data_IF_569052553432
#
_entry.id   IF_569052553432
#
_cell.length_a   1.000
_cell.length_b   1.000
_cell.length_c   1.000
_cell.angle_alpha   90.00
_cell.angle_beta   90.00
_cell.angle_gamma   90.00
#
_symmetry.space_group_name_H-M   'P 1'
#
loop_
_entity.id
_entity.type
_entity.pdbx_description
1 polymer ?
#
# COMPACT_ATOMS: atom_id res chain seq x y z
N UNK A 1 20.06 49.58 54.49
CA UNK A 1 21.08 49.48 53.22
C UNK A 1 20.75 48.78 51.95
N UNK A 2 20.58 49.56 51.27
CA UNK A 2 20.25 49.14 50.08
C UNK A 2 21.59 48.18 48.92
N UNK A 3 21.46 46.89 48.98
CA UNK A 3 22.21 46.06 47.61
C UNK A 3 22.22 46.66 46.69
N UNK A 4 23.38 47.64 46.48
CA UNK A 4 23.42 47.63 44.57
C UNK A 4 23.62 46.60 43.83
N UNK A 5 22.63 46.48 43.14
CA UNK A 5 22.61 45.44 41.77
C UNK A 5 23.62 45.90 41.02
N UNK A 6 24.72 45.21 40.84
CA UNK A 6 25.29 45.20 39.38
C UNK A 6 24.59 44.82 38.25
N UNK A 7 24.39 46.36 37.43
CA UNK A 7 23.97 45.80 35.82
C UNK A 7 24.78 45.80 35.41
N UNK A 8 24.30 44.75 33.97
CA UNK A 8 25.57 44.63 33.03
C UNK A 8 25.99 45.32 32.22
N UNK A 9 27.18 45.46 31.78
CA UNK A 9 28.13 46.39 31.12
C UNK A 9 27.96 45.96 29.18
N UNK A 10 27.66 47.30 28.97
CA UNK A 10 27.83 47.50 27.34
C UNK A 10 28.49 46.16 26.29
N UNK A 11 29.13 45.58 26.78
CA UNK A 11 30.04 45.21 26.34
C UNK A 11 29.74 43.27 26.21
N UNK A 12 29.44 43.14 27.52
CA UNK A 12 28.89 42.01 28.00
C UNK A 12 27.79 41.70 27.10
N UNK A 13 26.76 43.06 27.04
CA UNK A 13 25.25 42.64 25.70
C UNK A 13 26.09 42.44 24.61
N UNK A 14 26.79 43.59 24.15
CA UNK A 14 26.91 42.98 22.74
C UNK A 14 27.67 41.76 22.26
N UNK A 15 28.49 41.36 23.58
CA UNK A 15 28.81 39.64 23.32
C UNK A 15 27.63 39.19 23.49
N UNK A 16 26.76 39.05 24.31
CA UNK A 16 25.72 38.25 24.02
C UNK A 16 24.19 38.09 23.19
N UNK A 17 24.29 38.99 22.22
CA UNK A 17 23.83 39.69 20.95
C UNK A 17 24.07 38.28 20.01
N UNK A 18 25.34 39.25 20.02
CA UNK A 18 26.47 38.61 18.77
C UNK A 18 26.45 36.88 19.42
N UNK A 19 26.54 36.48 20.30
CA UNK A 19 26.57 35.05 20.77
C UNK A 19 25.16 34.73 20.07
N UNK A 20 24.09 35.06 20.73
CA UNK A 20 22.68 34.99 20.06
C UNK A 20 22.63 34.78 18.96
N UNK A 21 22.83 35.73 17.91
CA UNK A 21 22.59 35.95 16.18
C UNK A 21 23.64 34.52 15.91
N UNK A 22 24.16 33.94 16.25
CA UNK A 22 25.15 33.03 15.89
C UNK A 22 24.45 31.93 16.01
N UNK A 23 23.63 31.10 17.26
CA UNK A 23 22.78 30.08 17.79
C UNK A 23 21.66 30.24 16.88
N UNK A 24 21.12 31.80 16.58
CA UNK A 24 19.89 31.80 15.70
C UNK A 24 20.02 31.35 14.32
N UNK A 25 21.19 31.44 13.64
CA UNK A 25 21.64 30.64 12.65
C UNK A 25 21.50 29.05 12.54
N UNK A 26 22.32 28.65 13.35
CA UNK A 26 22.42 27.11 13.63
C UNK A 26 21.00 26.88 13.85
N UNK A 27 20.00 26.77 14.55
CA UNK A 27 18.89 26.85 14.17
C UNK A 27 18.09 26.82 13.53
N UNK A 28 17.56 27.93 12.99
CA UNK A 28 17.32 27.95 11.45
C UNK A 28 18.13 26.90 10.73
N UNK A 29 19.10 26.96 10.63
CA UNK A 29 19.27 25.22 9.81
C UNK A 29 18.90 24.32 10.35
N UNK A 30 19.06 23.71 11.31
CA UNK A 30 18.71 22.72 12.19
C UNK A 30 16.79 22.60 12.31
N UNK A 31 16.59 23.39 12.08
CA UNK A 31 15.10 23.35 12.20
C UNK A 31 14.73 23.34 10.33
N UNK A 32 14.75 23.66 9.50
CA UNK A 32 15.22 23.46 8.41
C UNK A 32 14.92 22.35 7.48
N UNK A 33 16.22 21.61 8.22
CA UNK A 33 16.87 20.25 8.27
C UNK A 33 15.64 18.92 9.00
N UNK A 34 15.39 19.53 9.90
CA UNK A 34 14.49 18.63 10.31
C UNK A 34 13.11 18.67 9.51
N UNK A 35 12.44 19.31 9.09
CA UNK A 35 11.60 19.98 8.48
C UNK A 35 11.51 19.13 7.41
N UNK A 36 12.82 19.00 6.44
CA UNK A 36 12.82 18.50 5.48
C UNK A 36 12.81 16.70 5.90
N UNK A 37 13.64 16.17 7.01
CA UNK A 37 13.40 15.08 7.37
C UNK A 37 12.40 14.46 7.47
N UNK A 38 11.71 14.88 7.97
CA UNK A 38 10.19 14.81 8.64
C UNK A 38 9.22 14.62 7.01
N UNK A 39 9.59 15.40 6.35
CA UNK A 39 8.80 15.34 4.59
C UNK A 39 9.22 13.90 3.95
N UNK A 40 10.72 13.58 3.86
CA UNK A 40 11.05 12.24 3.71
C UNK A 40 10.44 10.88 4.29
N UNK A 41 10.60 11.18 5.63
CA UNK A 41 9.45 10.18 6.68
C UNK A 41 8.45 10.15 6.13
N UNK A 42 7.35 10.77 6.32
CA UNK A 42 6.60 10.94 5.93
C UNK A 42 6.33 10.35 4.62
N UNK A 43 6.67 10.73 3.27
CA UNK A 43 6.34 9.72 2.26
C UNK A 43 6.56 8.32 2.26
N UNK A 44 7.81 8.20 2.93
CA UNK A 44 8.42 6.60 3.05
C UNK A 44 7.18 5.80 4.00
N UNK A 45 6.74 6.29 4.88
CA UNK A 45 5.96 5.60 5.82
C UNK A 45 4.56 5.72 4.87
N UNK A 46 4.04 6.79 3.97
CA UNK A 46 2.58 6.22 3.24
C UNK A 46 2.86 5.26 2.28
N UNK A 47 4.33 4.95 1.44
CA UNK A 47 4.40 4.05 0.58
C UNK A 47 4.29 2.59 1.40
N UNK A 48 5.06 2.67 3.17
CA UNK A 48 4.98 1.58 3.43
C UNK A 48 3.53 0.93 3.49
N UNK A 49 2.95 2.07 4.57
CA UNK A 49 1.61 1.61 4.58
C UNK A 49 0.53 1.09 3.45
N UNK A 50 0.89 2.02 2.31
CA UNK A 50 0.25 1.69 0.96
C UNK A 50 0.69 0.17 0.57
N UNK A 51 1.64 -0.22 0.64
CA UNK A 51 2.03 -1.79 0.18
C UNK A 51 1.45 -2.75 1.29
N UNK A 52 1.50 -2.32 2.84
CA UNK A 52 0.76 -3.33 3.24
C UNK A 52 -0.76 -3.31 3.38
N UNK A 53 -1.42 -2.27 3.35
CA UNK A 53 -2.49 -2.50 2.71
C UNK A 53 -3.06 -3.22 1.29
N UNK A 54 -2.21 -2.54 0.61
CA UNK A 54 -2.32 -4.18 -0.69
C UNK A 54 -2.25 -5.24 -0.40
N UNK A 55 -0.73 -5.64 0.54
CA UNK A 55 -1.02 -7.10 0.67
C UNK A 55 -1.88 -7.76 1.66
N UNK A 56 -2.63 -6.53 2.85
CA UNK A 56 -3.74 -7.32 3.37
C UNK A 56 -5.07 -7.52 2.58
N UNK A 57 -5.26 -6.56 1.93
CA UNK A 57 -6.70 -6.85 0.88
C UNK A 57 -6.14 -8.36 0.21
N UNK A 58 -4.89 -8.28 -0.39
CA UNK A 58 -4.94 -9.59 -1.13
C UNK A 58 -4.85 -10.67 -0.25
N UNK A 59 -4.23 -10.68 0.36
CA UNK A 59 -3.79 -11.84 1.61
C UNK A 59 -5.77 -12.58 1.96
N UNK A 60 -6.20 -11.47 2.54
CA UNK A 60 -8.20 -11.64 2.94
C UNK A 60 -8.50 -11.89 1.86
N UNK A 61 -8.76 -11.40 0.86
CA UNK A 61 -9.58 -11.93 -0.63
C UNK A 61 -9.31 -13.54 -0.83
N UNK A 62 -7.91 -14.22 -0.82
CA UNK A 62 -7.47 -14.99 -1.10
C UNK A 62 -7.51 -16.35 -0.08
N UNK A 63 -7.38 -15.33 1.43
CA UNK A 63 -7.80 -16.31 2.56
C UNK A 63 -8.62 -16.95 2.56
N UNK A 64 -9.53 -15.96 2.45
CA UNK A 64 -11.47 -16.26 2.48
C UNK A 64 -12.00 -16.51 1.23
N UNK A 65 -11.19 -16.77 0.02
CA UNK A 65 -11.38 -17.19 -0.77
C UNK A 65 -12.29 -18.61 -0.79
N UNK A 66 -14.06 -18.53 -1.46
CA UNK A 66 -14.93 -19.38 -1.08
C UNK A 66 -14.33 -20.90 -1.74
N UNK A 67 -13.95 -22.01 -1.43
CA UNK A 67 -13.32 -23.11 -1.90
C UNK A 67 -13.92 -23.23 -3.74
N UNK A 68 -12.81 -23.78 -4.03
CA UNK A 68 -12.99 -24.33 -5.89
C UNK A 68 -13.20 -22.94 -6.43
N UNK A 69 -13.35 -21.74 -6.08
CA UNK A 69 -14.26 -20.35 -6.75
C UNK A 69 -13.48 -19.93 -7.30
N UNK A 70 -12.47 -19.72 -7.68
CA UNK A 70 -10.96 -19.32 -8.00
C UNK A 70 -10.46 -19.94 -9.09
N UNK A 71 -10.26 -18.60 -10.03
CA UNK A 71 -10.05 -19.01 -11.52
C UNK A 71 -9.24 -18.07 -11.88
N UNK A 72 -8.38 -18.63 -12.51
CA UNK A 72 -6.87 -17.97 -13.25
C UNK A 72 -7.16 -18.63 -14.47
N UNK A 73 -7.19 -16.87 -15.41
CA UNK A 73 -7.04 -17.40 -17.13
C UNK A 73 -5.41 -16.69 -17.02
N UNK A 74 -4.65 -17.59 -18.01
CA UNK A 74 -3.18 -17.34 -18.56
C UNK A 74 -2.89 -16.31 -19.62
N UNK A 75 -3.76 -15.49 -19.46
CA UNK A 75 -3.59 -14.43 -20.79
C UNK A 75 -2.60 -14.18 -21.65
N UNK A 76 -1.32 -14.01 -20.86
CA UNK A 76 0.12 -13.60 -21.45
C UNK A 76 1.25 -13.94 -20.34
N UNK A 77 2.10 -14.06 -20.74
CA UNK A 77 3.55 -14.69 -19.69
C UNK A 77 3.57 -13.93 -18.48
N UNK A 78 3.39 -12.62 -18.80
CA UNK A 78 3.08 -11.63 -17.62
C UNK A 78 2.05 -11.26 -16.97
N UNK A 79 0.87 -11.68 -17.28
CA UNK A 79 -0.59 -11.06 -16.91
C UNK A 79 -1.25 -12.02 -16.77
N UNK A 80 -1.77 -12.30 -15.23
CA UNK A 80 -3.16 -13.46 -15.31
C UNK A 80 -4.26 -12.64 -14.81
N UNK A 81 -5.30 -12.93 -15.50
CA UNK A 81 -6.79 -12.26 -15.31
C UNK A 81 -7.30 -13.58 -13.98
N UNK A 82 -7.62 -12.85 -12.80
CA UNK A 82 -8.11 -13.62 -12.06
C UNK A 82 -9.30 -13.35 -11.55
N UNK A 83 -10.12 -14.40 -10.93
CA UNK A 83 -11.95 -14.09 -10.43
C UNK A 83 -11.94 -15.45 -9.36
N UNK A 84 -12.36 -14.77 -8.30
CA UNK A 84 -12.44 -15.41 -7.06
C UNK A 84 -13.83 -14.88 -6.23
N UNK A 85 -14.56 -15.75 -5.51
CA UNK A 85 -15.59 -15.71 -5.07
C UNK A 85 -14.78 -15.26 -3.50
N UNK A 86 -15.14 -14.05 -2.29
CA UNK A 86 -14.37 -13.77 -0.69
C UNK A 86 -15.13 -13.37 -0.16
N UNK A 87 -15.56 -14.41 1.18
CA UNK A 87 -15.93 -13.49 2.13
C UNK A 87 -15.51 -12.16 2.30
N UNK A 88 -14.59 -11.68 2.44
CA UNK A 88 -13.70 -10.23 2.34
C UNK A 88 -14.48 -9.54 1.42
N UNK A 89 -14.81 -8.30 1.45
CA UNK A 89 -15.18 -7.09 0.89
C UNK A 89 -14.75 -6.02 1.67
N UNK A 90 -14.22 -4.96 0.62
CA UNK A 90 -13.58 -3.71 0.95
C UNK A 90 -15.21 -2.49 0.60
N UNK A 91 -15.87 -3.01 -0.12
CA UNK A 91 -17.69 -2.44 -0.58
C UNK A 91 -18.36 -2.35 0.49
N UNK A 92 -18.09 -3.37 1.79
CA UNK A 92 -19.13 -3.80 2.00
C UNK A 92 -20.20 -5.01 1.85
N UNK A 93 -19.95 -5.49 0.95
CA UNK A 93 -20.68 -6.69 -0.34
C UNK A 93 -20.82 -7.72 0.64
N UNK A 94 -21.64 -8.37 0.70
CA UNK A 94 -22.08 -10.03 1.10
C UNK A 94 -21.63 -10.66 0.13
N UNK A 95 -20.06 -11.04 0.55
CA UNK A 95 -19.64 -12.70 -0.59
C UNK A 95 -19.47 -12.22 -2.05
N UNK A 96 -18.44 -11.14 -1.90
CA UNK A 96 -18.70 -10.43 -3.33
C UNK A 96 -17.70 -11.21 -4.22
N UNK A 97 -17.91 -11.27 -5.40
CA UNK A 97 -17.02 -11.45 -6.91
C UNK A 97 -15.54 -10.64 -6.92
N UNK A 98 -14.71 -10.90 -6.68
CA UNK A 98 -13.65 -10.29 -7.10
C UNK A 98 -12.39 -10.52 -7.99
N UNK A 99 -12.16 -9.72 -8.95
CA UNK A 99 -11.45 -10.08 -9.99
C UNK A 99 -9.85 -8.98 -10.10
N UNK A 100 -9.23 -9.56 -9.90
CA UNK A 100 -7.55 -8.96 -10.50
C UNK A 100 -7.76 -8.81 -12.10
N UNK A 101 -7.48 -7.70 -12.28
CA UNK A 101 -7.15 -7.47 -14.03
C UNK A 101 -6.06 -6.59 -14.13
N UNK A 102 -5.20 -6.63 -15.23
CA UNK A 102 -3.92 -6.12 -15.73
C UNK A 102 -4.53 -4.99 -17.06
N UNK A 103 -4.70 -3.89 -16.94
CA UNK A 103 -5.04 -3.13 -17.78
C UNK A 103 -3.89 -2.00 -17.99
N UNK A 104 -2.91 -1.46 -19.48
CA UNK A 104 -2.52 -0.83 -19.89
C UNK A 104 -1.50 -0.63 -18.44
N UNK A 105 -0.94 -1.74 -17.92
CA UNK A 105 0.23 -1.89 -17.23
C UNK A 105 -0.24 -1.58 -15.40
N UNK A 106 -1.89 -1.64 -15.24
CA UNK A 106 -1.97 -0.84 -13.92
C UNK A 106 -2.96 -2.28 -13.48
N UNK A 107 -2.26 -2.76 -12.45
CA UNK A 107 -3.69 -3.75 -11.76
C UNK A 107 -4.56 -3.17 -10.98
N UNK A 108 -5.94 -3.00 -11.53
CA UNK A 108 -7.01 -3.45 -10.53
C UNK A 108 -7.63 -4.50 -9.99
N UNK A 109 -7.92 -4.34 -9.22
CA UNK A 109 -8.95 -4.98 -8.75
C UNK A 109 -10.17 -4.70 -8.48
N UNK A 110 -11.80 -5.29 -8.90
CA UNK A 110 -12.38 -5.23 -8.91
C UNK A 110 -13.73 -5.75 -8.36
N UNK A 111 -14.54 -5.43 -7.77
CA UNK A 111 -15.42 -6.15 -6.57
C UNK A 111 -16.97 -5.87 -7.22
N UNK A 112 -17.50 -7.13 -7.49
CA UNK A 112 -19.09 -7.09 -7.89
C UNK A 112 -19.36 -8.15 -7.03
N UNK A 113 -21.28 -7.77 -7.71
CA UNK A 113 -22.39 -8.95 -6.95
C UNK A 113 -22.58 -10.05 -8.17
N UNK A 114 -21.96 -9.88 -9.26
CA UNK A 114 -22.24 -10.63 -10.25
C UNK A 114 -21.06 -11.35 -10.90
N UNK A 115 -20.95 -12.51 -11.16
CA UNK A 115 -19.51 -13.12 -11.45
C UNK A 115 -18.66 -12.19 -12.94
N UNK A 116 -17.99 -11.78 -13.11
CA UNK A 116 -16.93 -11.07 -14.15
C UNK A 116 -16.28 -12.42 -14.74
N UNK A 117 -16.79 -13.18 -15.48
CA UNK A 117 -15.69 -14.01 -16.40
C UNK A 117 -15.18 -13.87 -17.39
N UNK A 118 -15.07 -12.65 -17.60
CA UNK A 118 -14.38 -12.35 -19.12
C UNK A 118 -13.67 -10.79 -18.92
N UNK A 119 -12.03 -11.29 -19.66
CA UNK A 119 -11.15 -10.00 -19.59
C UNK A 119 -11.75 -8.50 -20.53
N UNK A 120 -12.97 -8.95 -21.28
CA UNK A 120 -13.50 -7.93 -21.75
C UNK A 120 -14.72 -7.62 -20.94
N UNK A 121 -14.77 -6.81 -20.23
CA UNK A 121 -15.73 -6.23 -19.36
C UNK A 121 -17.18 -6.10 -20.00
N UNK A 122 -18.27 -6.29 -20.08
CA UNK A 122 -19.75 -6.04 -20.55
C UNK A 122 -19.61 -4.87 -19.99
N UNK A 123 -20.73 -3.81 -20.55
CA UNK A 123 -21.22 -2.99 -20.78
C UNK A 123 -22.13 -2.26 -19.34
N UNK A 124 -22.67 -3.26 -18.95
CA UNK A 124 -23.88 -3.89 -17.95
C UNK A 124 -23.03 -4.06 -17.03
N UNK A 125 -21.85 -4.35 -16.71
CA UNK A 125 -21.22 -5.06 -15.46
C UNK A 125 -21.25 -3.65 -14.56
N UNK A 126 -21.59 -4.06 -13.76
CA UNK A 126 -21.95 -3.18 -12.47
C UNK A 126 -20.33 -3.78 -11.36
N UNK A 127 -19.12 -3.20 -11.04
CA UNK A 127 -18.77 -3.40 -10.08
C UNK A 127 -17.65 -2.02 -9.55
N UNK A 128 -17.34 -2.38 -8.70
CA UNK A 128 -16.41 -1.10 -7.43
C UNK A 128 -14.61 -1.74 -8.10
N UNK A 129 -14.11 -0.16 -8.63
CA UNK A 129 -13.09 -0.36 -9.09
C UNK A 129 -11.46 -0.21 -8.09
N UNK A 130 -10.97 -0.53 -7.36
CA UNK A 130 -9.92 -0.28 -7.03
C UNK A 130 -8.19 -0.59 -7.49
N UNK A 131 -7.32 0.69 -7.56
CA UNK A 131 -6.29 0.91 -8.23
C UNK A 131 -5.13 0.72 -7.24
N UNK A 132 -4.41 -0.36 -7.56
CA UNK A 132 -3.76 -1.21 -6.80
C UNK A 132 -1.76 -0.34 -7.14
N UNK A 133 -1.54 -0.54 -8.37
CA UNK A 133 -0.28 0.15 -8.87
C UNK A 133 -0.16 -0.02 -9.89
N UNK A 134 0.78 0.57 -10.59
CA UNK A 134 1.87 -0.24 -12.08
C UNK A 134 2.47 -0.89 -12.09
N UNK A 135 2.29 -2.13 -12.80
CA UNK A 135 2.96 -3.23 -12.43
C UNK A 135 4.04 -3.66 -13.54
N UNK A 136 4.61 -4.62 -13.37
CA UNK A 136 5.70 -5.20 -14.78
C UNK A 136 5.17 -6.88 -14.84
N UNK A 137 4.56 -7.17 -13.81
CA UNK A 137 3.89 -8.26 -14.19
C UNK A 137 3.24 -9.01 -12.99
N UNK A 138 1.92 -9.31 -12.89
CA UNK A 138 0.99 -10.09 -12.10
C UNK A 138 0.84 -11.65 -12.31
N UNK A 139 1.20 -12.17 -11.33
CA UNK A 139 0.96 -13.95 -11.67
C UNK A 139 0.77 -14.85 -11.07
N UNK A 140 -0.02 -15.36 -10.93
CA UNK A 140 -1.05 -16.65 -9.38
C UNK A 140 -0.47 -17.88 -10.33
N UNK A 141 -0.07 -18.86 -8.66
CA UNK A 141 0.21 -20.21 -9.40
C UNK A 141 -0.80 -20.95 -8.16
N UNK A 142 -1.27 -21.75 -8.34
CA UNK A 142 -2.04 -22.80 -7.93
C UNK A 142 -1.46 -23.86 -7.68
N UNK A 143 -1.63 -24.42 -6.01
CA UNK A 143 -1.29 -25.88 -6.04
C UNK A 143 -1.45 -26.76 -6.33
N UNK A 144 -0.88 -27.82 -6.99
CA UNK A 144 -1.18 -29.02 -7.61
C UNK A 144 -1.95 -30.12 -6.28
N UNK A 145 -1.86 -29.90 -5.38
CA UNK A 145 -2.23 -30.58 -4.37
C UNK A 145 -3.61 -29.95 -4.35
N UNK A 146 -4.28 -31.21 -4.80
CA UNK A 146 -6.46 -30.56 -4.39
C UNK A 146 -6.89 -31.11 -3.09
N UNK A 147 -5.87 -31.46 -2.10
CA UNK A 147 -6.73 -31.53 -0.82
C UNK A 147 -6.84 -30.28 -0.24
N UNK A 148 -5.80 -29.15 -0.30
CA UNK A 148 -5.68 -27.76 0.13
C UNK A 148 -5.19 -27.47 -0.76
N UNK A 149 -6.24 -25.59 -1.13
CA UNK A 149 -5.89 -24.87 -1.81
C UNK A 149 -5.14 -23.61 -1.57
N UNK A 150 -4.04 -23.91 -1.85
CA UNK A 150 -2.56 -22.81 -1.46
C UNK A 150 -2.61 -22.28 -2.96
N UNK A 151 -2.49 -20.45 -2.96
CA UNK A 151 -1.86 -20.10 -4.10
C UNK A 151 -0.59 -19.26 -3.56
N UNK A 152 0.37 -19.30 -4.77
CA UNK A 152 1.23 -18.23 -4.68
C UNK A 152 0.97 -17.25 -6.02
N UNK A 153 0.97 -15.57 -4.67
CA UNK A 153 0.63 -14.81 -5.55
C UNK A 153 1.91 -13.89 -5.28
N UNK A 154 2.58 -13.61 -7.47
CA UNK A 154 3.71 -12.71 -7.58
C UNK A 154 3.02 -11.78 -8.37
N UNK A 155 3.44 -10.12 -7.66
CA UNK A 155 3.68 -9.03 -8.06
C UNK A 155 4.82 -7.89 -8.13
N UNK A 156 4.99 -8.15 -9.33
CA UNK A 156 6.03 -7.31 -10.06
C UNK A 156 5.88 -5.63 -9.91
N UNK A 157 5.87 -4.56 -8.97
CA UNK A 157 5.32 -3.29 -9.25
C UNK A 157 6.37 -2.58 -9.50
N UNK A 158 6.04 -1.42 -10.63
CA UNK A 158 7.35 -1.04 -11.02
C UNK A 158 8.14 0.47 -10.22
N UNK A 159 7.03 0.50 -8.99
CA UNK A 159 7.60 2.12 -8.29
C UNK A 159 7.31 1.84 -6.63
N UNK A 160 6.56 0.06 -6.33
CA UNK A 160 6.49 -0.27 -5.19
C UNK A 160 7.43 -1.52 -4.66
N UNK A 161 7.34 -1.94 -3.55
CA UNK A 161 8.17 -3.53 -3.29
C UNK A 161 7.61 -4.58 -4.07
N UNK A 162 8.37 -5.37 -4.59
CA UNK A 162 7.47 -6.13 -5.12
C UNK A 162 6.60 -7.10 -3.98
N UNK A 163 5.62 -8.29 -4.46
CA UNK A 163 5.00 -9.03 -3.50
C UNK A 163 5.01 -10.39 -3.39
N UNK A 164 5.71 -11.09 -3.06
CA UNK A 164 5.59 -12.68 -3.17
C UNK A 164 4.99 -13.13 -1.66
N UNK A 165 3.59 -13.74 -2.16
CA UNK A 165 2.82 -14.38 -1.47
C UNK A 165 2.31 -15.83 -1.33
N UNK A 166 2.59 -17.00 -0.70
CA UNK A 166 1.93 -17.78 -0.21
C UNK A 166 0.83 -18.02 0.61
N UNK A 167 -0.57 -18.18 0.08
CA UNK A 167 -1.80 -17.61 0.72
C UNK A 167 -2.37 -19.47 1.05
N UNK A 168 -2.97 -19.95 2.26
CA UNK A 168 -3.76 -20.99 1.89
C UNK A 168 -5.07 -20.47 1.93
N UNK A 169 -6.11 -20.94 1.31
CA UNK A 169 -7.67 -20.76 2.06
C UNK A 169 -7.62 -21.15 3.19
N UNK A 170 -8.87 -20.60 4.09
CA UNK A 170 -8.86 -20.72 5.14
C UNK A 170 -10.28 -21.20 4.87
N UNK A 171 -11.36 -20.67 4.14
CA UNK A 171 -12.86 -20.35 4.35
C UNK A 171 -12.83 -22.00 3.91
N UNK A 172 -13.05 -22.72 4.97
CA UNK A 172 -14.07 -24.29 4.49
C UNK A 172 -15.50 -23.79 5.11
N UNK A 173 -15.98 -24.01 4.21
CA UNK A 173 -17.74 -24.16 3.85
C UNK A 173 -18.13 -24.07 5.32
#
# INVERSE_FOLDING_TARGET
MRLRRKGFTLIELLIAISILSIMMLFLYKSYAALNDSNRVLKRELSSITNIQNIKKIIYLDFSLALFNTTKIDNRDKKEDFVFLQSSHSIHKRYNPYVTYIVKEKKLYRLESLKKISTYELPAESEFDIDYLGEVNSFRLYKSLDKTKEFYLVHIDFKRMENLLMKIKVLNEE
#
